data_IF_372213432185
#
_entry.id   IF_372213432185
#
_cell.length_a   1.000
_cell.length_b   1.000
_cell.length_c   1.000
_cell.angle_alpha   90.00
_cell.angle_beta   90.00
_cell.angle_gamma   90.00
#
_symmetry.space_group_name_H-M   'P 1'
#
loop_
_entity.id
_entity.type
_entity.pdbx_description
1 polymer ?
#
# COMPACT_ATOMS: atom_id res chain seq x y z
N UNK A 1 28.91 -23.30 -34.76
CA UNK A 1 29.45 -23.07 -33.02
C UNK A 1 27.83 -22.72 -32.60
N UNK A 2 27.66 -23.59 -31.72
CA UNK A 2 26.50 -23.82 -30.80
C UNK A 2 27.16 -23.58 -29.98
N UNK A 3 27.50 -22.42 -29.41
CA UNK A 3 27.46 -22.23 -27.84
C UNK A 3 26.03 -23.05 -27.01
N UNK A 4 26.87 -23.84 -26.48
CA UNK A 4 25.76 -24.07 -25.43
C UNK A 4 25.02 -23.37 -24.25
N UNK A 5 24.53 -21.82 -24.40
CA UNK A 5 24.31 -21.78 -23.24
C UNK A 5 23.10 -22.45 -22.23
N UNK A 6 24.37 -23.31 -21.36
CA UNK A 6 23.18 -23.91 -20.30
C UNK A 6 22.98 -22.70 -19.49
N UNK A 7 21.91 -22.55 -19.48
CA UNK A 7 20.51 -21.62 -19.51
C UNK A 7 20.76 -22.14 -17.72
N UNK A 8 21.53 -22.07 -16.41
CA UNK A 8 21.39 -22.91 -15.57
C UNK A 8 19.98 -21.89 -15.43
N UNK A 9 19.09 -22.65 -14.63
CA UNK A 9 17.66 -21.77 -14.17
C UNK A 9 17.50 -21.21 -13.17
N UNK A 10 18.02 -20.25 -13.09
CA UNK A 10 18.28 -19.37 -11.88
C UNK A 10 17.17 -18.47 -11.78
N UNK A 11 15.97 -18.81 -12.53
CA UNK A 11 14.71 -18.07 -12.27
C UNK A 11 14.21 -19.08 -10.94
N UNK A 12 13.88 -20.64 -11.83
CA UNK A 12 13.37 -21.55 -10.37
C UNK A 12 14.41 -22.01 -9.36
N UNK A 13 15.50 -21.56 -9.36
CA UNK A 13 16.68 -21.98 -8.15
C UNK A 13 16.15 -20.20 -6.82
N UNK A 14 15.97 -19.53 -7.53
CA UNK A 14 16.16 -18.24 -7.08
C UNK A 14 14.22 -18.43 -6.02
N UNK A 15 13.55 -18.59 -7.03
CA UNK A 15 12.07 -19.32 -6.55
C UNK A 15 12.22 -19.94 -5.53
N UNK A 16 12.91 -21.15 -5.43
CA UNK A 16 12.57 -22.10 -4.37
C UNK A 16 13.22 -21.45 -3.15
N UNK A 17 14.34 -20.85 -3.25
CA UNK A 17 15.26 -20.19 -2.31
C UNK A 17 14.24 -19.69 -1.55
N UNK A 18 13.96 -18.26 -2.15
CA UNK A 18 12.59 -17.32 -1.25
C UNK A 18 11.56 -18.07 -0.58
N UNK A 19 10.75 -18.81 -1.63
CA UNK A 19 9.78 -19.68 -1.07
C UNK A 19 10.39 -20.42 0.55
N UNK A 20 11.43 -21.28 0.32
CA UNK A 20 12.57 -21.70 1.03
C UNK A 20 12.10 -20.69 2.90
N UNK A 21 13.17 -19.70 2.45
CA UNK A 21 12.76 -18.74 3.39
C UNK A 21 11.93 -18.04 3.47
N UNK A 22 10.90 -18.01 3.04
CA UNK A 22 9.37 -17.85 4.03
C UNK A 22 8.62 -18.45 4.48
N UNK A 23 8.94 -20.05 4.37
CA UNK A 23 8.50 -20.80 4.92
C UNK A 23 9.42 -21.24 6.63
N UNK A 24 10.48 -21.04 6.30
CA UNK A 24 11.66 -20.64 7.99
C UNK A 24 11.28 -20.29 8.17
N UNK A 25 10.69 -18.83 7.89
CA UNK A 25 10.20 -17.63 8.40
C UNK A 25 8.94 -17.49 9.03
N UNK A 26 7.85 -18.26 8.39
CA UNK A 26 7.09 -18.27 9.22
C UNK A 26 7.20 -19.22 9.80
N UNK A 27 7.78 -20.69 10.23
CA UNK A 27 7.95 -21.51 11.07
C UNK A 27 8.38 -20.76 12.13
N UNK A 28 9.64 -20.53 12.24
CA UNK A 28 10.22 -19.56 13.37
C UNK A 28 9.24 -18.46 13.70
N UNK A 29 8.90 -17.68 13.20
CA UNK A 29 8.14 -16.92 13.84
C UNK A 29 6.58 -17.35 14.71
N UNK A 30 6.05 -18.55 14.17
CA UNK A 30 5.35 -19.86 14.94
C UNK A 30 6.18 -20.69 16.25
N UNK A 31 7.38 -20.90 16.01
CA UNK A 31 7.90 -21.52 17.27
C UNK A 31 7.83 -20.17 18.10
N UNK A 32 8.77 -19.19 17.62
CA UNK A 32 8.49 -18.26 18.38
C UNK A 32 7.33 -17.67 19.02
N UNK A 33 6.38 -17.81 19.16
CA UNK A 33 5.16 -17.48 18.99
C UNK A 33 4.39 -18.23 20.27
N UNK A 34 5.18 -19.83 20.00
CA UNK A 34 4.06 -21.10 21.31
C UNK A 34 5.16 -21.29 22.36
N UNK A 35 6.57 -20.50 22.11
CA UNK A 35 7.75 -21.01 22.93
C UNK A 35 7.48 -19.92 23.95
N UNK A 36 6.85 -19.85 24.79
CA UNK A 36 7.59 -19.06 26.26
C UNK A 36 9.21 -18.62 26.38
N UNK A 37 9.84 -17.58 26.56
CA UNK A 37 11.45 -17.18 26.71
C UNK A 37 11.62 -17.76 27.81
N UNK A 38 12.68 -18.87 28.28
CA UNK A 38 12.64 -19.29 29.11
C UNK A 38 12.79 -18.08 30.77
N UNK A 39 12.78 -17.19 30.41
CA UNK A 39 13.12 -15.82 31.34
C UNK A 39 11.88 -15.38 31.50
N UNK A 40 10.59 -16.10 31.17
CA UNK A 40 9.23 -15.00 31.32
C UNK A 40 8.83 -15.67 32.70
N UNK A 41 8.33 -14.40 32.97
CA UNK A 41 8.03 -14.22 35.14
C UNK A 41 6.76 -15.66 34.82
N UNK A 42 6.89 -16.06 36.20
CA UNK A 42 5.64 -17.11 36.72
C UNK A 42 4.09 -16.67 36.34
N UNK A 43 3.35 -16.85 35.90
CA UNK A 43 2.26 -16.26 35.61
C UNK A 43 2.16 -15.88 33.95
N UNK A 44 2.93 -15.19 33.32
CA UNK A 44 2.67 -14.80 31.75
C UNK A 44 2.08 -15.72 30.93
N UNK A 45 0.77 -15.87 31.09
CA UNK A 45 0.20 -16.43 29.68
C UNK A 45 0.72 -15.87 28.28
N UNK A 46 1.06 -17.33 27.59
CA UNK A 46 1.22 -16.99 26.22
C UNK A 46 1.28 -15.50 25.59
N UNK A 47 2.27 -14.87 24.98
CA UNK A 47 1.84 -13.45 24.50
C UNK A 47 0.52 -13.08 23.84
N UNK A 48 0.29 -13.87 22.84
CA UNK A 48 -0.56 -14.52 22.24
C UNK A 48 -1.72 -14.80 22.00
N UNK A 49 -3.10 -14.53 22.95
CA UNK A 49 -3.84 -15.22 22.77
C UNK A 49 -4.41 -15.24 21.38
N UNK A 50 -5.59 -16.56 21.20
CA UNK A 50 -5.81 -16.20 20.21
C UNK A 50 -6.84 -15.42 19.01
N UNK A 51 -7.95 -14.17 20.25
CA UNK A 51 -7.61 -13.70 19.81
C UNK A 51 -6.82 -12.51 18.80
N UNK A 52 -5.26 -12.21 19.81
CA UNK A 52 -4.15 -11.48 19.01
C UNK A 52 -3.98 -12.76 17.46
N UNK A 53 -3.97 -13.91 17.95
CA UNK A 53 -3.57 -14.35 16.36
C UNK A 53 -5.18 -13.70 14.87
N UNK A 54 -6.37 -13.81 15.83
CA UNK A 54 -7.02 -12.95 14.75
C UNK A 54 -6.82 -11.49 14.21
N UNK A 55 -6.65 -10.82 15.17
CA UNK A 55 -6.60 -9.65 14.63
C UNK A 55 -5.35 -9.43 13.97
N UNK A 56 -4.15 -10.31 13.94
CA UNK A 56 -2.74 -9.76 13.42
C UNK A 56 -3.16 -10.68 11.62
N UNK A 57 -4.43 -11.38 11.95
CA UNK A 57 -4.73 -12.15 10.70
C UNK A 57 -5.33 -11.15 9.67
N UNK A 58 -6.39 -11.05 10.45
CA UNK A 58 -7.51 -9.82 9.67
C UNK A 58 -6.42 -8.45 9.48
N UNK A 59 -6.20 -8.21 10.57
CA UNK A 59 -4.83 -6.90 10.10
C UNK A 59 -4.04 -6.84 8.85
N UNK A 60 -3.50 -8.23 9.03
CA UNK A 60 -2.30 -8.17 7.68
C UNK A 60 -3.28 -8.86 6.42
N UNK A 61 -3.93 -9.62 6.63
CA UNK A 61 -5.13 -9.56 5.20
C UNK A 61 -5.50 -8.12 4.87
N UNK A 62 -5.78 -7.43 5.52
CA UNK A 62 -6.23 -6.11 5.14
C UNK A 62 -5.23 -5.41 4.59
N UNK A 63 -4.29 -5.02 5.25
CA UNK A 63 -2.92 -4.26 4.89
C UNK A 63 -2.69 -4.79 3.01
N UNK A 64 -2.24 -6.29 3.39
CA UNK A 64 -2.24 -7.01 2.11
C UNK A 64 -3.12 -6.57 1.20
N UNK A 65 -4.17 -6.92 1.15
CA UNK A 65 -5.17 -6.38 0.12
C UNK A 65 -4.59 -4.51 -0.52
N UNK A 66 -4.77 -3.90 0.81
CA UNK A 66 -4.26 -2.61 0.32
C UNK A 66 -2.95 -2.95 -0.48
N UNK A 67 -1.82 -2.92 -0.49
CA UNK A 67 -0.67 -3.66 -0.84
C UNK A 67 -0.75 -4.50 -2.61
N UNK A 68 -1.86 -4.71 -2.62
CA UNK A 68 -2.19 -5.76 -3.51
C UNK A 68 -3.06 -5.02 -4.71
N UNK A 69 -4.12 -3.81 -4.11
CA UNK A 69 -4.31 -2.85 -5.31
C UNK A 69 -3.38 -2.13 -5.70
N UNK A 70 -2.82 -1.71 -4.75
CA UNK A 70 -1.35 -0.22 -5.48
C UNK A 70 -0.87 -1.12 -6.26
N UNK A 71 0.10 -2.44 -6.16
CA UNK A 71 0.59 -3.40 -6.78
C UNK A 71 -0.03 -3.39 -8.08
N UNK A 72 -1.27 -3.94 -8.06
CA UNK A 72 -2.30 -3.86 -9.61
C UNK A 72 -2.32 -2.80 -10.52
N UNK A 73 -2.26 -1.77 -9.51
CA UNK A 73 -2.51 -0.76 -9.92
C UNK A 73 -1.12 0.14 -10.63
N UNK A 74 0.04 0.25 -9.76
CA UNK A 74 1.45 0.46 -10.31
C UNK A 74 1.47 -1.02 -11.89
N UNK A 75 0.95 -2.13 -11.68
CA UNK A 75 1.27 -3.20 -12.94
C UNK A 75 0.52 -2.63 -14.83
N UNK A 76 -0.69 -1.60 -14.00
CA UNK A 76 -1.81 -1.72 -15.23
C UNK A 76 -0.90 -0.54 -16.02
N UNK A 77 -0.68 0.37 -14.81
CA UNK A 77 -0.29 2.18 -15.36
C UNK A 77 1.03 1.70 -15.94
N UNK A 78 1.72 0.89 -16.02
CA UNK A 78 3.41 0.46 -16.69
C UNK A 78 3.44 -0.37 -17.47
N UNK A 79 1.98 -1.25 -17.61
CA UNK A 79 1.78 -1.97 -18.73
C UNK A 79 1.06 -0.61 -20.13
N UNK A 80 0.55 0.13 -19.65
CA UNK A 80 -0.07 1.44 -20.66
C UNK A 80 1.25 2.22 -21.37
N UNK A 81 1.46 2.50 -20.35
CA UNK A 81 2.74 3.79 -20.36
C UNK A 81 4.31 4.00 -20.38
N UNK A 82 4.45 1.84 -19.77
CA UNK A 82 5.65 1.83 -20.75
C UNK A 82 6.79 2.69 -19.69
N UNK A 83 6.18 3.31 -18.87
CA UNK A 83 7.00 4.02 -17.48
C UNK A 83 6.20 4.00 -16.18
N UNK A 84 7.17 4.12 -15.21
CA UNK A 84 7.31 3.82 -13.70
C UNK A 84 6.31 5.25 -13.33
N UNK A 85 4.88 5.16 -12.71
CA UNK A 85 4.79 6.04 -12.35
C UNK A 85 4.63 6.37 -10.93
N UNK A 86 5.97 7.03 -10.08
CA UNK A 86 6.43 7.43 -8.31
C UNK A 86 5.01 7.94 -7.82
N UNK A 87 4.38 8.70 -8.61
CA UNK A 87 2.99 9.72 -7.85
C UNK A 87 1.85 8.98 -7.85
N UNK A 88 2.03 7.12 -7.83
CA UNK A 88 0.83 6.28 -7.87
C UNK A 88 0.19 6.07 -6.86
N UNK A 89 1.43 5.98 -5.46
CA UNK A 89 1.31 5.92 -4.12
C UNK A 89 0.58 7.13 -3.33
N UNK A 90 1.28 8.29 -4.21
CA UNK A 90 0.89 9.65 -3.67
C UNK A 90 -1.02 10.21 -3.80
N UNK A 91 -1.51 9.61 -4.78
CA UNK A 91 -2.91 9.47 -5.27
C UNK A 91 -3.41 8.54 -4.45
N UNK A 92 -3.01 7.36 -4.43
CA UNK A 92 -4.05 6.78 -3.65
C UNK A 92 -3.99 7.23 -2.10
N UNK A 93 -2.85 7.47 -1.85
CA UNK A 93 -2.65 8.77 -0.02
C UNK A 93 -4.02 9.70 -0.22
N UNK A 94 -3.76 10.33 -1.12
CA UNK A 94 -4.84 11.62 -1.35
C UNK A 94 -5.93 11.44 -1.35
N UNK A 95 -6.66 10.73 -1.60
CA UNK A 95 -7.61 9.77 -1.54
C UNK A 95 -8.16 9.37 -0.09
N UNK A 96 -6.80 8.51 0.65
CA UNK A 96 -7.44 8.07 1.71
C UNK A 96 -7.29 9.35 3.00
N UNK A 97 -6.85 10.32 2.80
CA UNK A 97 -6.78 11.49 3.54
C UNK A 97 -8.13 12.37 3.60
N UNK A 98 -8.69 12.24 2.00
CA UNK A 98 -10.08 12.78 2.02
C UNK A 98 -10.59 12.47 2.48
N UNK A 99 -10.89 10.65 2.73
CA UNK A 99 -11.86 9.79 3.07
C UNK A 99 -11.72 9.97 4.60
N UNK A 100 -10.48 9.77 5.36
CA UNK A 100 -10.52 10.06 6.32
C UNK A 100 -11.35 10.99 7.32
N UNK A 101 -11.13 12.30 6.70
CA UNK A 101 -11.78 13.81 7.14
C UNK A 101 -13.71 13.89 6.86
N UNK A 102 -13.77 13.19 5.82
CA UNK A 102 -15.31 12.47 5.56
C UNK A 102 -15.61 11.66 6.96
N UNK A 103 -14.97 11.11 6.96
CA UNK A 103 -15.15 10.05 8.37
C UNK A 103 -15.10 10.62 9.43
N UNK A 104 -14.26 11.40 9.56
CA UNK A 104 -14.32 12.48 10.94
C UNK A 104 -15.43 12.86 11.42
N UNK A 105 -16.07 13.46 9.86
CA UNK A 105 -16.91 14.40 10.22
C UNK A 105 -18.31 13.97 10.51
N UNK A 106 -18.05 12.69 10.24
CA UNK A 106 -19.77 12.00 10.00
C UNK A 106 -19.55 10.96 11.54
N UNK A 107 -18.49 10.95 11.82
CA UNK A 107 -18.09 10.53 13.37
C UNK A 107 -19.10 11.77 14.43
N UNK A 108 -18.04 13.12 13.62
CA UNK A 108 -19.07 14.63 14.99
C UNK A 108 -20.30 14.48 15.10
N UNK A 109 -21.34 13.88 13.80
CA UNK A 109 -22.36 14.46 13.82
C UNK A 109 -23.52 13.13 13.66
N UNK A 110 -22.76 11.80 14.45
CA UNK A 110 -23.54 10.79 14.62
C UNK A 110 -23.96 10.10 13.41
N UNK A 111 -23.75 10.80 12.26
CA UNK A 111 -24.52 9.35 10.95
C UNK A 111 -23.39 8.38 11.21
N UNK A 112 -22.40 8.26 11.44
CA UNK A 112 -21.71 6.95 11.45
C UNK A 112 -22.31 5.49 12.09
N UNK A 113 -23.38 6.18 13.41
CA UNK A 113 -23.92 4.89 13.98
C UNK A 113 -25.33 4.82 13.79
N UNK A 114 -25.96 6.60 13.29
CA UNK A 114 -27.20 6.16 12.83
C UNK A 114 -27.76 5.32 11.11
N UNK A 115 -26.24 5.70 10.06
CA UNK A 115 -26.67 5.17 9.12
C UNK A 115 -25.49 4.66 8.06
N UNK A 116 -25.06 3.64 8.94
CA UNK A 116 -23.27 3.29 8.45
C UNK A 116 -22.70 3.34 7.04
N UNK A 117 -24.11 2.33 6.68
CA UNK A 117 -24.06 2.05 4.86
C UNK A 117 -24.31 3.30 4.45
N UNK A 118 -25.07 4.07 4.48
CA UNK A 118 -25.07 5.12 3.53
C UNK A 118 -23.38 5.88 4.23
N UNK A 119 -22.95 6.30 5.15
CA UNK A 119 -21.56 6.69 5.58
C UNK A 119 -20.73 6.15 4.81
N UNK A 120 -20.68 4.41 4.71
CA UNK A 120 -19.89 4.36 3.73
C UNK A 120 -19.34 4.23 2.85
N UNK A 121 -20.86 4.78 1.70
CA UNK A 121 -20.69 5.01 0.69
C UNK A 121 -19.96 5.77 0.19
N UNK A 122 -20.91 6.98 0.86
CA UNK A 122 -20.54 8.78 0.86
C UNK A 122 -18.33 8.74 1.09
N UNK A 123 -18.47 8.10 2.16
CA UNK A 123 -16.82 8.14 2.01
C UNK A 123 -15.43 7.61 0.94
N UNK A 124 -16.44 6.20 0.71
CA UNK A 124 -15.82 5.45 -0.63
C UNK A 124 -16.13 6.13 -1.53
N UNK A 125 -17.25 7.15 -2.25
CA UNK A 125 -17.53 8.18 -3.36
C UNK A 125 -16.18 9.18 -3.49
N UNK A 126 -16.27 9.96 -1.88
CA UNK A 126 -14.83 10.76 -1.62
C UNK A 126 -13.95 10.40 -2.21
N UNK A 127 -12.82 9.31 -1.67
CA UNK A 127 -12.00 8.82 -1.91
C UNK A 127 -11.71 8.51 -3.07
N UNK A 128 -13.06 7.87 -3.70
CA UNK A 128 -12.75 7.57 -5.20
C UNK A 128 -12.44 8.85 -6.12
N UNK A 129 -13.63 9.50 -5.85
CA UNK A 129 -13.40 11.01 -6.47
C UNK A 129 -12.34 12.08 -5.97
N UNK A 130 -11.64 12.13 -5.32
CA UNK A 130 -10.30 12.95 -4.97
C UNK A 130 -9.29 11.99 -5.80
N UNK A 131 -8.98 10.94 -5.48
CA UNK A 131 -8.39 10.07 -6.17
C UNK A 131 -7.93 10.44 -7.82
N UNK A 132 -9.22 10.27 -8.51
CA UNK A 132 -9.35 10.23 -10.34
C UNK A 132 -9.13 11.96 -10.07
N UNK A 133 -9.61 12.70 -9.43
CA UNK A 133 -9.23 14.10 -9.78
C UNK A 133 -8.10 14.23 -9.69
N UNK A 134 -6.99 14.02 -8.38
CA UNK A 134 -5.78 14.38 -8.59
C UNK A 134 -5.00 13.49 -9.68
N UNK A 135 -5.44 12.55 -10.32
CA UNK A 135 -4.86 11.56 -11.24
C UNK A 135 -4.96 12.19 -12.68
N UNK A 136 -6.66 12.75 -12.74
CA UNK A 136 -6.50 14.02 -14.45
C UNK A 136 -5.61 14.99 -14.26
N UNK A 137 -5.74 15.39 -12.68
CA UNK A 137 -4.85 16.76 -12.71
C UNK A 137 -3.17 16.63 -13.07
N UNK A 138 -2.47 15.00 -12.35
CA UNK A 138 -1.14 14.93 -12.38
C UNK A 138 -1.25 14.91 -13.96
N UNK A 139 -1.68 13.57 -14.69
CA UNK A 139 -2.04 13.66 -16.04
C UNK A 139 -1.90 14.64 -16.93
N UNK A 140 -2.67 15.57 -17.04
CA UNK A 140 -3.06 16.54 -17.55
C UNK A 140 -1.85 18.24 -17.11
N UNK A 141 -1.51 18.30 -16.54
CA UNK A 141 -0.33 19.09 -15.90
C UNK A 141 0.99 18.32 -16.22
N UNK A 142 1.22 17.57 -15.55
CA UNK A 142 2.77 16.97 -15.55
C UNK A 142 2.74 15.91 -16.36
N UNK A 143 2.17 15.24 -16.75
CA UNK A 143 2.67 14.08 -18.10
C UNK A 143 2.14 14.17 -19.39
N UNK A 144 1.01 14.91 -19.37
CA UNK A 144 0.36 15.14 -21.07
C UNK A 144 1.54 16.05 -22.05
N UNK A 145 2.17 16.91 -20.98
CA UNK A 145 3.08 18.25 -21.81
C UNK A 145 4.21 17.38 -22.06
N UNK A 146 4.70 16.63 -21.36
CA UNK A 146 6.06 15.27 -21.88
C UNK A 146 5.60 14.05 -22.72
N UNK A 147 4.48 14.09 -23.56
CA UNK A 147 4.42 12.90 -23.82
C UNK A 147 5.82 12.28 -25.24
N UNK A 148 5.73 13.67 -25.69
CA UNK A 148 6.94 13.43 -26.69
C UNK A 148 8.43 13.76 -26.21
N UNK A 149 8.78 13.75 -24.97
CA UNK A 149 9.75 13.92 -24.32
C UNK A 149 10.66 12.37 -24.39
N UNK A 150 12.09 12.74 -24.09
CA UNK A 150 12.32 11.46 -23.94
C UNK A 150 12.05 10.88 -22.68
N UNK A 151 12.15 9.05 -22.35
CA UNK A 151 11.99 8.44 -21.23
C UNK A 151 12.22 8.81 -20.15
N UNK A 152 13.51 9.41 -20.34
CA UNK A 152 13.69 10.27 -18.25
C UNK A 152 13.25 11.49 -18.08
N UNK A 153 12.76 12.62 -18.80
CA UNK A 153 11.82 13.56 -18.88
C UNK A 153 10.72 13.55 -17.56
N UNK A 154 9.30 12.56 -18.00
CA UNK A 154 8.61 12.35 -17.64
C UNK A 154 8.48 10.91 -16.43
N UNK A 155 9.82 10.34 -15.98
CA UNK A 155 10.60 9.73 -14.97
C UNK A 155 10.37 10.86 -13.45
N UNK A 156 11.51 11.69 -13.92
CA UNK A 156 11.88 13.03 -13.18
C UNK A 156 10.88 13.71 -12.73
N UNK A 157 9.64 13.97 -13.93
CA UNK A 157 8.52 15.00 -12.97
C UNK A 157 7.75 14.24 -12.07
N UNK A 158 7.79 12.87 -12.35
CA UNK A 158 6.60 11.92 -11.91
C UNK A 158 7.24 11.79 -10.41
N UNK A 159 8.68 11.83 -9.98
CA UNK A 159 9.54 11.95 -8.74
C UNK A 159 9.48 13.49 -7.82
N UNK A 160 8.97 14.50 -9.00
CA UNK A 160 9.01 15.69 -8.83
C UNK A 160 7.35 15.48 -8.21
N UNK A 161 6.37 14.87 -8.93
CA UNK A 161 5.06 15.39 -8.86
C UNK A 161 4.77 14.39 -7.12
N UNK A 162 5.61 13.26 -7.27
CA UNK A 162 5.04 12.62 -6.03
C UNK A 162 5.54 13.37 -4.19
N UNK A 163 7.33 13.66 -4.79
CA UNK A 163 7.13 15.14 -3.70
C UNK A 163 6.34 16.18 -3.39
N UNK A 164 6.24 16.50 -4.91
CA UNK A 164 4.84 17.54 -4.15
C UNK A 164 3.93 17.05 -3.54
N UNK A 165 3.24 16.29 -4.03
CA UNK A 165 2.27 15.95 -3.55
C UNK A 165 2.42 15.56 -1.77
N UNK A 166 3.86 15.08 -1.59
CA UNK A 166 3.53 14.73 0.02
C UNK A 166 3.58 15.95 0.49
N UNK A 167 4.55 16.68 0.26
CA UNK A 167 5.15 18.02 1.12
C UNK A 167 3.67 19.08 1.17
N UNK A 168 3.04 18.99 0.18
CA UNK A 168 1.56 19.56 0.27
C UNK A 168 0.29 18.76 1.21
N UNK A 169 0.48 17.42 1.18
CA UNK A 169 0.07 16.38 1.79
C UNK A 169 0.01 16.69 3.97
N UNK A 170 1.58 16.86 3.74
CA UNK A 170 1.72 17.23 5.15
C UNK A 170 2.02 18.80 5.30
N UNK A 171 1.83 19.48 4.76
CA UNK A 171 1.20 21.03 5.43
C UNK A 171 -0.20 20.90 5.51
N UNK A 172 -1.01 20.67 4.55
CA UNK A 172 -2.05 20.56 4.83
C UNK A 172 -3.06 19.83 6.07
N UNK A 173 -2.17 18.61 6.06
CA UNK A 173 -2.79 17.92 7.22
C UNK A 173 -2.07 16.66 8.60
N UNK A 174 -0.91 17.78 8.52
CA UNK A 174 0.14 17.89 9.72
C UNK A 174 1.04 16.63 9.66
N UNK A 175 2.47 16.47 9.92
CA UNK A 175 3.26 15.11 10.07
C UNK A 175 2.98 14.28 11.24
N UNK A 176 1.75 14.38 11.57
CA UNK A 176 1.39 12.93 12.40
C UNK A 176 0.05 11.86 11.74
N UNK A 177 0.92 10.97 11.79
CA UNK A 177 0.06 9.57 11.81
C UNK A 177 -1.41 10.26 12.73
N UNK A 178 -2.32 10.03 11.40
CA UNK A 178 -3.68 10.26 12.18
C UNK A 178 -3.86 8.51 12.26
N UNK A 179 -4.00 7.50 13.19
CA UNK A 179 -4.70 6.45 13.14
C UNK A 179 -6.10 6.38 14.32
#
# INVERSE_FOLDING_TARGET
>A
DRTLRLAFPWGIWIRRVILAALVVLVVVAAIKTFTLPADAPPGELSRYTSATWRSFIIGGLSEGAVLALIALGYSLVYGILRMINFAHGEVFMMGAFASYFVADRFNDNDLLSSNPAVAMVVILAVAIGVSVLVAILLERVCYRPLRNAPRLVPLITAIGASLFLQNTARGFFGPQARG
#
